data_IF_122015161027
#
_entry.id   IF_122015161027
#
_cell.length_a   1.000
_cell.length_b   1.000
_cell.length_c   1.000
_cell.angle_alpha   90.00
_cell.angle_beta   90.00
_cell.angle_gamma   90.00
#
_symmetry.space_group_name_H-M   'P 1'
#
loop_
_entity.id
_entity.type
_entity.pdbx_description
1 polymer ?
#
# COMPACT_ATOMS: atom_id res chain seq x y z
N UNK A 1 13.83 -21.39 25.12
CA UNK A 1 14.55 -21.76 26.16
C UNK A 1 15.50 -21.52 26.29
N UNK A 2 16.50 -20.43 26.76
CA UNK A 2 17.35 -20.60 26.95
C UNK A 2 17.78 -20.01 28.55
N UNK A 3 18.72 -20.65 29.25
CA UNK A 3 18.89 -21.17 30.19
C UNK A 3 19.39 -19.81 31.24
N UNK A 4 19.13 -19.32 32.22
CA UNK A 4 18.89 -18.38 33.01
C UNK A 4 20.31 -17.95 33.59
N UNK A 5 21.01 -17.90 32.73
CA UNK A 5 22.74 -17.72 33.46
C UNK A 5 23.53 -17.09 32.45
N UNK A 6 23.30 -17.06 31.39
CA UNK A 6 24.15 -16.53 29.91
C UNK A 6 24.45 -15.09 30.47
N UNK A 7 23.83 -14.43 30.76
CA UNK A 7 24.61 -12.85 30.50
C UNK A 7 25.97 -12.57 31.38
N UNK A 8 26.37 -13.14 32.25
CA UNK A 8 27.47 -13.73 32.98
C UNK A 8 28.28 -13.82 32.18
N UNK A 9 28.53 -15.29 31.35
CA UNK A 9 29.55 -15.64 30.60
C UNK A 9 29.66 -14.34 29.63
N UNK A 10 29.21 -13.48 29.01
CA UNK A 10 30.20 -12.36 28.25
C UNK A 10 30.54 -11.13 28.58
N UNK A 11 31.02 -11.03 30.19
CA UNK A 11 31.69 -10.32 31.02
C UNK A 11 33.29 -11.10 30.51
N UNK A 12 33.63 -9.64 30.89
CA UNK A 12 35.49 -10.51 31.22
C UNK A 12 35.36 -11.05 32.78
N UNK A 13 36.35 -12.39 32.33
CA UNK A 13 36.76 -13.12 32.92
C UNK A 13 36.97 -12.77 34.85
N UNK A 14 37.66 -11.69 35.14
CA UNK A 14 37.66 -10.89 36.09
C UNK A 14 36.41 -10.89 36.97
N UNK A 15 34.92 -10.78 36.47
CA UNK A 15 33.45 -10.63 36.84
C UNK A 15 33.05 -11.96 36.62
N UNK A 16 33.33 -12.82 36.71
CA UNK A 16 33.22 -14.54 36.30
C UNK A 16 33.65 -15.21 37.80
N UNK A 17 34.82 -14.80 38.29
CA UNK A 17 35.12 -14.71 39.64
C UNK A 17 34.15 -15.80 40.52
N UNK A 18 33.10 -14.89 41.12
CA UNK A 18 31.84 -15.54 41.86
C UNK A 18 30.94 -16.53 41.59
N UNK A 19 30.19 -16.72 42.67
CA UNK A 19 29.65 -17.75 42.40
C UNK A 19 27.98 -16.95 42.04
N UNK A 20 27.39 -16.97 40.73
CA UNK A 20 26.38 -16.40 40.37
C UNK A 20 25.27 -16.24 40.68
N UNK A 21 24.85 -16.72 42.46
CA UNK A 21 24.31 -15.59 43.18
C UNK A 21 24.50 -14.44 43.96
N UNK A 22 25.61 -14.07 43.74
CA UNK A 22 26.73 -12.85 44.47
C UNK A 22 25.43 -11.76 43.94
N UNK A 23 25.91 -10.51 43.93
CA UNK A 23 25.21 -9.77 43.83
C UNK A 23 25.50 -8.76 42.27
N UNK A 24 26.54 -8.85 41.93
CA UNK A 24 26.31 -9.08 40.18
C UNK A 24 25.27 -9.30 39.39
N UNK A 25 25.57 -11.00 39.66
CA UNK A 25 24.00 -12.55 39.18
C UNK A 25 22.56 -12.01 39.50
N UNK A 26 22.59 -10.83 40.66
CA UNK A 26 21.18 -10.91 41.05
C UNK A 26 20.83 -9.23 40.35
N UNK A 27 22.15 -8.79 40.16
CA UNK A 27 21.95 -7.43 39.57
C UNK A 27 21.50 -7.30 38.04
N UNK A 28 22.37 -8.63 37.10
CA UNK A 28 22.22 -8.62 36.04
C UNK A 28 20.65 -9.01 35.84
N UNK A 29 20.01 -10.11 36.69
CA UNK A 29 18.67 -10.61 36.45
C UNK A 29 17.88 -9.56 35.92
N UNK A 30 17.67 -7.90 36.74
CA UNK A 30 17.24 -6.96 35.80
C UNK A 30 17.20 -6.69 34.38
N UNK A 31 18.23 -6.49 33.82
CA UNK A 31 18.35 -6.70 32.62
C UNK A 31 18.42 -7.86 32.01
N UNK A 32 18.49 -9.30 32.37
CA UNK A 32 18.29 -10.33 31.40
C UNK A 32 16.67 -10.03 30.97
N UNK A 33 15.58 -9.71 32.75
CA UNK A 33 14.44 -9.67 32.60
C UNK A 33 14.13 -8.67 31.10
N UNK A 34 14.90 -7.83 30.87
CA UNK A 34 14.25 -6.33 29.71
C UNK A 34 15.07 -6.86 28.85
N UNK A 35 16.15 -7.81 28.68
CA UNK A 35 16.68 -8.11 27.22
C UNK A 35 16.26 -9.36 26.64
N UNK A 36 15.56 -10.65 27.28
CA UNK A 36 15.55 -11.70 27.31
C UNK A 36 13.91 -11.75 27.32
N UNK A 37 13.35 -10.79 28.10
CA UNK A 37 12.34 -11.20 28.65
C UNK A 37 12.02 -11.76 29.78
N UNK A 38 10.76 -11.89 30.39
CA UNK A 38 10.00 -12.47 31.44
C UNK A 38 8.92 -13.05 30.89
N UNK A 39 9.29 -14.84 31.40
CA UNK A 39 8.09 -15.97 31.09
C UNK A 39 7.22 -15.65 32.54
N UNK A 40 8.00 -15.81 33.27
CA UNK A 40 6.87 -15.70 35.11
C UNK A 40 5.93 -15.04 35.55
N UNK A 41 5.64 -13.51 34.68
CA UNK A 41 4.49 -13.16 34.90
C UNK A 41 3.57 -13.33 34.22
N UNK A 42 2.56 -14.25 34.89
CA UNK A 42 1.23 -14.82 33.88
C UNK A 42 0.18 -14.12 33.64
N UNK A 43 0.54 -12.98 32.82
CA UNK A 43 -0.44 -12.04 32.31
C UNK A 43 0.17 -11.01 30.96
N UNK A 44 1.18 -10.78 31.84
CA UNK A 44 1.96 -9.92 29.99
C UNK A 44 3.51 -10.39 30.20
N UNK A 45 3.68 -11.67 29.05
CA UNK A 45 5.00 -12.10 28.37
C UNK A 45 5.59 -10.55 27.66
N UNK A 46 5.99 -9.77 28.62
CA UNK A 46 6.72 -8.80 27.64
C UNK A 46 7.87 -9.22 27.12
N UNK A 47 7.87 -9.57 25.42
CA UNK A 47 9.28 -9.95 24.99
C UNK A 47 9.77 -9.26 24.88
N UNK A 48 11.19 -9.73 25.23
CA UNK A 48 12.63 -9.11 25.75
C UNK A 48 12.94 -8.07 24.31
N UNK A 49 14.15 -7.15 24.55
CA UNK A 49 14.06 -6.51 23.21
C UNK A 49 15.04 -7.24 22.36
N UNK A 50 15.54 -8.72 23.02
CA UNK A 50 16.48 -9.57 21.60
C UNK A 50 15.28 -10.16 20.81
N UNK A 51 14.43 -10.21 21.61
CA UNK A 51 13.09 -11.47 20.67
C UNK A 51 12.89 -10.03 20.08
N UNK A 52 12.31 -8.98 20.18
CA UNK A 52 12.28 -7.95 19.08
C UNK A 52 12.72 -7.34 18.33
N UNK A 53 14.75 -7.71 18.46
CA UNK A 53 15.29 -7.01 17.14
C UNK A 53 15.71 -8.48 15.99
N UNK A 54 15.32 -9.77 16.86
CA UNK A 54 15.21 -10.91 16.17
C UNK A 54 13.83 -10.85 15.18
N UNK A 55 12.41 -10.67 15.57
CA UNK A 55 11.21 -10.37 14.99
C UNK A 55 11.21 -9.17 14.05
N UNK A 56 12.06 -8.14 14.16
CA UNK A 56 12.20 -6.63 13.94
C UNK A 56 12.01 -6.87 12.05
N UNK A 57 12.41 -7.80 11.32
CA UNK A 57 12.40 -7.49 10.04
C UNK A 57 11.13 -8.08 9.87
N UNK A 58 10.07 -8.47 10.22
CA UNK A 58 8.82 -8.71 9.83
C UNK A 58 8.11 -6.93 10.08
N UNK A 59 8.48 -6.30 10.73
CA UNK A 59 7.93 -5.23 10.56
C UNK A 59 7.98 -4.18 8.93
N UNK A 60 8.90 -4.85 8.71
CA UNK A 60 9.56 -4.11 7.28
C UNK A 60 8.39 -5.35 5.99
N UNK A 61 8.15 -6.03 6.46
CA UNK A 61 7.49 -6.50 5.49
C UNK A 61 5.59 -6.14 5.60
N UNK A 62 5.24 -5.48 4.51
CA UNK A 62 3.73 -5.07 4.39
C UNK A 62 2.96 -5.70 4.75
N UNK A 63 3.19 -7.12 4.57
CA UNK A 63 2.09 -8.18 4.47
C UNK A 63 2.13 -9.24 5.76
N UNK A 64 3.34 -8.40 6.60
CA UNK A 64 3.37 -9.00 8.15
C UNK A 64 3.23 -8.37 8.95
N UNK A 65 3.47 -6.95 8.70
CA UNK A 65 3.67 -5.69 9.62
C UNK A 65 1.92 -4.95 10.23
N UNK A 66 1.47 -4.92 11.55
CA UNK A 66 0.88 -4.56 11.88
C UNK A 66 -0.25 -3.37 11.12
N UNK A 67 -1.36 -3.35 11.38
CA UNK A 67 -2.09 -2.50 10.71
C UNK A 67 -1.89 -0.71 11.10
N UNK A 68 -1.33 -0.69 12.40
CA UNK A 68 -1.55 0.62 13.35
C UNK A 68 0.48 1.30 12.65
N UNK A 69 1.08 -0.17 12.22
CA UNK A 69 2.78 0.41 11.80
C UNK A 69 2.62 0.91 10.05
N UNK A 70 1.59 0.59 9.82
CA UNK A 70 1.68 0.94 7.75
C UNK A 70 1.82 2.47 7.25
N UNK A 71 0.85 3.11 8.65
CA UNK A 71 1.20 4.87 8.15
C UNK A 71 2.52 5.13 8.27
N UNK A 72 3.69 4.37 9.26
CA UNK A 72 4.83 4.63 9.65
C UNK A 72 5.80 4.34 8.51
N UNK A 73 5.34 3.14 7.88
CA UNK A 73 5.96 2.24 6.29
C UNK A 73 5.68 3.22 5.26
N UNK A 74 4.69 3.73 5.45
CA UNK A 74 3.87 4.56 3.87
C UNK A 74 4.58 5.70 3.95
N UNK A 75 5.35 6.50 5.62
CA UNK A 75 6.14 7.48 5.32
C UNK A 75 7.62 7.53 4.75
N UNK A 76 8.05 6.40 5.03
CA UNK A 76 9.03 6.24 4.47
C UNK A 76 9.07 6.37 2.88
N UNK A 77 8.17 5.78 2.35
CA UNK A 77 8.08 5.46 0.98
C UNK A 77 7.46 6.53 0.74
N UNK A 78 7.40 7.52 1.10
CA UNK A 78 6.33 8.78 0.75
C UNK A 78 5.04 9.16 0.12
N UNK A 79 4.46 7.70 0.66
CA UNK A 79 2.87 7.30 0.31
C UNK A 79 2.06 7.94 1.36
N UNK A 80 0.94 8.54 1.24
CA UNK A 80 -0.23 8.85 1.72
C UNK A 80 -1.61 8.08 1.30
N UNK A 81 -2.06 6.98 2.60
CA UNK A 81 -2.65 5.39 2.81
C UNK A 81 -3.87 6.38 2.58
N UNK A 82 -5.00 5.73 1.88
CA UNK A 82 -6.45 6.48 2.04
C UNK A 82 -7.21 5.96 3.23
N UNK A 83 -7.42 6.40 4.16
CA UNK A 83 -8.00 5.87 5.37
C UNK A 83 -9.62 5.00 5.14
N UNK A 84 -9.96 4.90 4.35
CA UNK A 84 -11.49 4.06 4.12
C UNK A 84 -11.08 2.75 3.95
N UNK A 85 -12.49 2.33 4.63
CA UNK A 85 -12.54 0.73 4.72
C UNK A 85 -12.21 0.10 3.40
N UNK A 86 -12.16 0.20 2.51
CA UNK A 86 -12.11 -0.21 1.22
C UNK A 86 -10.65 -0.92 1.13
N UNK A 87 -9.69 0.39 1.10
CA UNK A 87 -8.20 0.13 1.65
C UNK A 87 -7.51 -0.37 2.48
N UNK A 88 -8.06 -0.13 3.69
CA UNK A 88 -7.60 -1.25 4.84
C UNK A 88 -7.77 -2.85 4.72
N UNK A 89 -9.00 -2.59 4.44
CA UNK A 89 -10.05 -4.15 4.27
C UNK A 89 -10.25 -4.36 6.06
N UNK A 90 -11.48 -4.88 5.94
CA UNK A 90 -12.31 -4.93 6.97
C UNK A 90 -11.60 -5.37 8.80
N UNK A 91 -10.51 -5.83 8.44
CA UNK A 91 -9.56 -6.53 9.64
C UNK A 91 -8.71 -5.27 10.13
N UNK A 92 -8.30 -4.75 9.17
CA UNK A 92 -6.89 -4.26 9.66
C UNK A 92 -7.45 -2.46 9.96
N UNK A 93 -8.68 -2.11 9.07
CA UNK A 93 -9.20 -1.29 9.83
C UNK A 93 -9.54 -0.73 10.92
N UNK A 94 -10.23 -2.03 11.20
CA UNK A 94 -10.67 -1.92 12.56
C UNK A 94 -9.20 -2.34 13.95
N UNK A 95 -8.26 -2.83 13.30
CA UNK A 95 -6.72 -2.58 14.25
C UNK A 95 -6.18 -1.62 14.77
N UNK A 96 -5.93 -0.80 13.30
CA UNK A 96 -5.59 0.81 13.27
C UNK A 96 -5.78 1.58 14.44
N UNK A 97 -6.68 1.24 14.66
CA UNK A 97 -7.42 2.14 16.01
C UNK A 97 -6.66 2.13 17.30
N UNK A 98 -6.09 -0.01 17.14
CA UNK A 98 -5.49 -0.28 19.03
C UNK A 98 -4.42 1.04 19.31
N UNK A 99 -4.27 0.87 20.66
CA UNK A 99 -2.93 1.82 20.68
C UNK A 99 -2.00 0.73 20.35
N UNK A 100 -0.82 1.13 20.05
CA UNK A 100 0.73 1.03 19.51
C UNK A 100 1.52 0.30 20.58
N UNK A 101 0.96 -1.03 20.57
CA UNK A 101 1.16 -2.00 21.57
C UNK A 101 2.11 -3.22 21.02
N UNK A 102 3.47 -3.52 21.27
CA UNK A 102 4.47 -4.28 20.68
C UNK A 102 3.85 -5.07 20.82
N UNK A 103 3.00 -5.44 19.88
CA UNK A 103 2.26 -7.10 19.66
C UNK A 103 3.55 -8.08 19.40
N UNK A 104 4.33 -8.81 19.75
CA UNK A 104 5.12 -9.56 19.29
C UNK A 104 4.26 -11.06 20.02
N UNK A 105 4.19 -12.40 19.06
CA UNK A 105 4.88 -12.29 18.02
C UNK A 105 4.26 -12.17 16.90
N UNK A 106 4.55 -11.74 15.45
CA UNK A 106 4.14 -10.99 14.30
C UNK A 106 3.66 -11.85 13.60
N UNK A 107 3.80 -13.46 13.74
CA UNK A 107 4.08 -14.24 13.12
C UNK A 107 3.26 -14.83 12.16
N UNK A 108 1.58 -14.25 12.39
CA UNK A 108 0.59 -15.12 11.30
C UNK A 108 0.89 -13.64 9.93
N UNK A 109 0.51 -14.58 9.13
CA UNK A 109 0.74 -13.98 7.73
C UNK A 109 -1.24 -12.97 7.74
N UNK A 110 -1.03 -12.26 7.42
CA UNK A 110 -2.32 -11.33 7.26
C UNK A 110 -2.86 -10.74 6.03
N UNK A 111 -1.79 -11.32 4.97
CA UNK A 111 -2.21 -11.30 3.46
C UNK A 111 -2.59 -12.27 3.18
N UNK A 112 -3.92 -11.85 2.39
CA UNK A 112 -4.55 -13.36 1.86
C UNK A 112 -4.26 -13.04 0.25
N UNK A 113 -3.26 -13.81 0.18
CA UNK A 113 -3.03 -14.31 -1.33
C UNK A 113 -3.71 -14.31 -2.86
N UNK A 114 -5.23 -14.67 -2.12
CA UNK A 114 -6.66 -15.01 -3.24
C UNK A 114 -6.60 -14.15 -3.72
N UNK A 115 -6.72 -12.74 -2.77
CA UNK A 115 -7.74 -11.67 -2.76
C UNK A 115 -6.57 -10.31 -2.71
N UNK A 116 -6.28 -9.67 -3.54
CA UNK A 116 -5.25 -8.48 -3.51
C UNK A 116 -5.95 -7.23 -2.86
N UNK A 117 -7.49 -7.32 -3.51
CA UNK A 117 -8.34 -6.21 -3.02
C UNK A 117 -8.63 -5.48 -1.78
N UNK A 118 -9.19 -6.86 -0.94
CA UNK A 118 -8.95 -7.12 0.53
C UNK A 118 -8.01 -6.14 1.15
N UNK A 119 -6.76 -5.37 1.12
CA UNK A 119 -5.82 -5.24 1.51
C UNK A 119 -5.06 -4.33 0.98
N UNK A 120 -5.46 -3.18 -0.10
CA UNK A 120 -4.42 -2.84 -1.05
C UNK A 120 -4.01 -1.41 -0.65
N UNK A 121 -3.86 -1.11 0.34
CA UNK A 121 -2.73 -0.18 0.84
C UNK A 121 -1.15 -1.11 1.42
N UNK A 122 -1.56 -2.40 1.62
CA UNK A 122 -0.14 -3.47 2.06
C UNK A 122 0.09 -3.62 0.78
N UNK A 123 -0.54 -3.84 -0.09
CA UNK A 123 -0.02 -4.27 -1.81
C UNK A 123 0.75 -3.11 -2.42
N UNK A 124 0.07 -1.58 -2.23
CA UNK A 124 0.54 -0.31 -2.53
C UNK A 124 2.02 -0.46 -1.92
N UNK A 125 2.07 -0.71 -0.84
CA UNK A 125 3.41 -0.44 -0.12
C UNK A 125 4.56 -1.72 -0.66
N UNK A 126 4.01 -2.53 -0.95
CA UNK A 126 4.79 -3.67 -1.38
C UNK A 126 5.46 -3.21 -2.67
N UNK A 127 4.78 -2.95 -3.71
CA UNK A 127 4.90 -2.63 -4.81
C UNK A 127 5.55 -1.13 -5.17
N UNK A 128 5.45 -0.14 -4.43
CA UNK A 128 5.66 1.30 -4.05
C UNK A 128 7.20 1.86 -4.82
N UNK A 129 8.03 0.96 -4.67
CA UNK A 129 9.43 1.12 -5.35
C UNK A 129 9.56 0.74 -6.34
N UNK A 130 9.16 -0.50 -7.34
CA UNK A 130 9.12 -0.81 -8.81
C UNK A 130 8.27 0.29 -9.43
N UNK A 131 7.10 0.87 -8.69
CA UNK A 131 6.30 1.61 -9.59
C UNK A 131 6.95 3.15 -9.37
N UNK A 132 8.28 3.64 -8.72
CA UNK A 132 8.94 4.86 -8.60
C UNK A 132 9.54 4.98 -9.44
N UNK A 133 10.60 3.64 -9.90
CA UNK A 133 11.09 3.08 -10.95
C UNK A 133 10.86 3.40 -11.94
N UNK A 134 9.46 3.22 -12.20
CA UNK A 134 8.78 3.37 -13.77
C UNK A 134 8.05 4.50 -13.74
N UNK A 135 7.87 5.97 -12.90
CA UNK A 135 7.30 7.11 -13.15
C UNK A 135 8.01 7.80 -13.78
N UNK A 136 6.59 8.90 -14.49
CA UNK A 136 6.59 9.16 -15.85
C UNK A 136 6.97 8.31 -17.28
N UNK A 137 6.49 7.33 -16.87
CA UNK A 137 5.92 6.79 -18.12
C UNK A 137 4.69 5.87 -18.13
N UNK A 138 4.24 5.69 -19.84
CA UNK A 138 2.54 4.98 -19.53
C UNK A 138 2.45 3.98 -18.82
N UNK A 139 3.37 3.34 -18.89
CA UNK A 139 3.33 1.38 -17.84
C UNK A 139 3.31 2.22 -16.74
N UNK A 140 3.92 2.67 -15.69
CA UNK A 140 4.22 2.81 -14.63
C UNK A 140 3.23 3.42 -14.05
N UNK A 141 2.33 4.76 -14.85
CA UNK A 141 1.42 4.92 -14.45
C UNK A 141 -0.31 4.50 -14.99
N UNK A 142 0.01 3.40 -15.73
CA UNK A 142 -1.71 2.49 -15.62
C UNK A 142 -0.94 1.11 -14.89
N UNK A 143 0.13 0.83 -14.36
CA UNK A 143 0.23 -0.56 -13.37
C UNK A 143 -0.31 0.70 -11.90
N UNK A 144 -0.08 1.78 -11.56
CA UNK A 144 -0.61 2.71 -10.48
C UNK A 144 -1.74 2.91 -10.66
N UNK A 145 -2.71 3.35 -11.68
CA UNK A 145 -4.03 3.22 -11.66
C UNK A 145 -4.72 1.77 -11.55
N UNK A 146 -4.35 0.89 -11.86
CA UNK A 146 -4.95 -0.66 -11.77
C UNK A 146 -4.86 -0.89 -10.57
N UNK A 147 -3.77 -0.50 -9.52
CA UNK A 147 -3.93 -0.81 -8.20
C UNK A 147 -4.63 -0.05 -7.72
N UNK A 148 -5.19 1.46 -7.82
CA UNK A 148 -5.99 2.06 -7.26
C UNK A 148 -7.42 1.64 -7.63
N UNK A 149 -7.72 1.31 -8.95
CA UNK A 149 -8.66 1.10 -9.46
C UNK A 149 -9.40 -0.38 -9.08
N UNK A 150 -8.50 -1.00 -9.48
CA UNK A 150 -8.61 -2.51 -9.44
C UNK A 150 -8.72 -3.26 -10.63
N UNK A 151 -8.26 -4.47 -10.90
CA UNK A 151 -7.61 -4.90 -12.25
C UNK A 151 -8.94 -5.02 -13.50
N UNK A 152 -9.79 -4.91 -12.87
CA UNK A 152 -11.33 -5.16 -13.97
C UNK A 152 -11.31 -4.20 -14.60
N UNK A 153 -11.03 -3.07 -14.38
CA UNK A 153 -11.01 -1.73 -15.02
C UNK A 153 -10.55 -1.67 -16.15
N UNK A 154 -11.04 -1.25 -17.17
CA UNK A 154 -10.49 -0.99 -18.45
C UNK A 154 -10.46 0.00 -18.98
N UNK A 155 -9.31 0.83 -18.69
CA UNK A 155 -7.66 1.77 -18.56
C UNK A 155 -7.12 1.69 -19.98
N UNK A 156 -7.09 2.51 -20.56
CA UNK A 156 -6.76 3.20 -22.10
C UNK A 156 -6.06 4.67 -21.88
N UNK A 157 -4.78 4.43 -22.21
CA UNK A 157 -3.95 6.04 -22.28
C UNK A 157 -3.34 6.03 -23.84
N UNK A 158 -3.75 7.28 -23.71
CA UNK A 158 -3.27 7.73 -25.04
C UNK A 158 -2.55 8.63 -24.98
N UNK A 159 -1.26 8.95 -25.82
CA UNK A 159 -0.33 9.85 -25.74
C UNK A 159 -0.06 10.44 -27.32
N UNK A 160 -0.21 11.46 -27.45
CA UNK A 160 -0.47 12.40 -28.75
C UNK A 160 1.18 12.98 -28.20
N UNK A 161 2.13 12.38 -29.15
CA UNK A 161 3.23 12.70 -29.44
C UNK A 161 3.18 13.84 -30.54
N UNK A 162 2.96 13.95 -31.81
CA UNK A 162 3.36 14.66 -32.72
C UNK A 162 1.67 15.71 -32.76
N UNK A 163 1.81 17.04 -32.36
CA UNK A 163 0.93 18.30 -32.73
C UNK A 163 0.22 17.98 -34.13
N UNK A 164 -0.73 17.74 -34.33
CA UNK A 164 -1.05 17.75 -35.68
C UNK A 164 -0.58 19.13 -36.52
N UNK A 165 0.25 18.53 -37.65
CA UNK A 165 0.94 19.05 -38.70
C UNK A 165 0.54 19.37 -40.00
N UNK A 166 -0.23 20.17 -40.55
CA UNK A 166 -0.42 19.97 -42.15
C UNK A 166 0.74 19.68 -42.52
N UNK A 167 0.68 19.03 -43.83
CA UNK A 167 1.80 19.09 -44.82
C UNK A 167 3.25 17.84 -44.36
N UNK A 168 3.42 17.50 -43.10
CA UNK A 168 4.57 17.07 -43.10
C UNK A 168 4.61 15.40 -42.48
N UNK A 169 3.91 15.29 -41.86
CA UNK A 169 3.46 14.23 -41.15
C UNK A 169 2.05 13.28 -40.65
N UNK A 170 1.33 14.10 -40.52
CA UNK A 170 -0.39 13.50 -40.39
C UNK A 170 -1.16 13.37 -41.52
N UNK A 171 -1.38 11.74 -41.40
CA UNK A 171 -2.39 11.35 -42.23
C UNK A 171 -4.07 11.20 -41.18
N UNK A 172 -4.79 12.05 -42.28
CA UNK A 172 -6.27 11.94 -42.14
C UNK A 172 -6.55 10.32 -41.52
N UNK A 173 -7.18 10.35 -40.43
CA UNK A 173 -8.09 8.78 -40.54
C UNK A 173 -7.33 7.70 -39.54
N UNK A 174 -5.72 8.24 -39.61
CA UNK A 174 -4.70 7.32 -38.91
C UNK A 174 -4.28 7.96 -37.39
N UNK A 175 -3.63 8.93 -37.71
CA UNK A 175 -2.93 9.59 -36.89
C UNK A 175 -3.31 11.84 -36.25
N UNK A 176 -4.74 11.99 -36.96
CA UNK A 176 -5.30 13.11 -37.20
C UNK A 176 -6.32 13.35 -35.95
N UNK A 177 -5.48 14.09 -34.68
CA UNK A 177 -6.65 14.61 -33.99
C UNK A 177 -6.94 15.77 -34.11
N UNK A 178 -8.50 15.88 -34.42
CA UNK A 178 -8.88 17.66 -34.17
C UNK A 178 -9.44 17.92 -33.30
N UNK A 179 -8.37 18.81 -32.15
CA UNK A 179 -8.51 18.98 -31.09
C UNK A 179 -7.28 20.44 -30.65
N UNK A 180 -7.61 19.74 -29.03
CA UNK A 180 -6.25 20.70 -28.27
C UNK A 180 -5.01 19.71 -28.09
N UNK A 181 -4.07 19.16 -29.89
CA UNK A 181 -3.31 18.55 -30.03
C UNK A 181 -1.93 19.66 -29.43
N UNK A 182 -2.11 20.00 -27.95
CA UNK A 182 -0.78 20.75 -27.38
C UNK A 182 0.39 19.27 -27.08
N UNK A 183 1.64 19.93 -27.60
CA UNK A 183 2.63 18.77 -27.15
C UNK A 183 2.73 18.70 -25.85
N UNK A 184 3.37 17.20 -25.35
CA UNK A 184 3.11 16.47 -24.27
C UNK A 184 1.80 16.73 -23.46
N UNK A 185 0.93 16.16 -24.67
CA UNK A 185 -0.20 15.26 -23.82
C UNK A 185 -0.50 14.54 -23.68
N UNK A 186 -1.22 13.10 -22.81
CA UNK A 186 -2.09 12.42 -23.04
C UNK A 186 -3.17 12.63 -22.39
N UNK A 187 -4.44 11.46 -22.71
CA UNK A 187 -5.26 11.24 -22.24
C UNK A 187 -6.05 9.93 -21.59
N UNK A 188 -6.39 10.20 -20.29
CA UNK A 188 -6.72 8.82 -19.85
C UNK A 188 -8.16 8.44 -19.86
N UNK A 189 -8.59 7.64 -20.48
CA UNK A 189 -10.06 6.78 -20.10
C UNK A 189 -10.03 5.95 -19.92
N UNK A 190 -11.26 5.97 -19.09
CA UNK A 190 -11.76 4.75 -17.61
C UNK A 190 -13.15 4.27 -17.43
N UNK A 191 -13.30 3.53 -17.21
CA UNK A 191 -14.77 2.64 -17.73
C UNK A 191 -15.19 2.48 -15.99
N UNK A 192 -16.08 3.56 -15.33
CA UNK A 192 -15.83 3.22 -13.49
C UNK A 192 -17.34 3.11 -13.80
N UNK A 193 -17.58 1.67 -12.84
CA UNK A 193 -18.56 1.25 -12.73
C UNK A 193 -18.92 1.93 -10.69
N UNK A 194 -19.26 3.09 -11.03
CA UNK A 194 -19.93 3.71 -9.94
C UNK A 194 -21.29 4.24 -9.87
N UNK A 195 -22.36 3.87 -8.53
CA UNK A 195 -23.38 4.01 -8.76
C UNK A 195 -23.65 5.54 -8.08
N UNK A 196 -23.06 6.00 -7.36
CA UNK A 196 -22.99 7.74 -6.36
C UNK A 196 -22.20 8.24 -7.36
N UNK A 197 -23.38 9.72 -7.26
CA UNK A 197 -22.65 10.95 -7.97
C UNK A 197 -21.54 11.61 -6.71
N UNK A 198 -21.80 11.58 -5.49
CA UNK A 198 -20.65 11.91 -4.65
C UNK A 198 -19.75 10.42 -4.40
N UNK A 199 -19.60 9.51 -4.62
CA UNK A 199 -18.92 8.46 -4.82
C UNK A 199 -17.82 9.29 -5.68
N UNK A 200 -18.40 9.26 -7.07
CA UNK A 200 -17.72 9.90 -8.11
C UNK A 200 -16.69 10.62 -8.19
N UNK A 201 -17.20 12.27 -7.74
CA UNK A 201 -16.45 13.09 -7.26
C UNK A 201 -15.45 12.83 -6.53
N UNK A 202 -15.43 11.95 -5.75
CA UNK A 202 -14.65 11.91 -4.71
C UNK A 202 -13.62 11.02 -5.55
N UNK A 203 -13.70 10.03 -5.80
CA UNK A 203 -12.81 9.14 -6.70
C UNK A 203 -12.28 9.90 -7.92
N UNK A 204 -13.06 10.49 -8.76
CA UNK A 204 -12.26 11.84 -9.76
C UNK A 204 -11.33 12.73 -9.57
N UNK A 205 -11.46 13.12 -8.32
CA UNK A 205 -10.66 14.35 -7.32
C UNK A 205 -9.44 13.15 -7.28
N UNK A 206 -9.51 12.01 -6.20
CA UNK A 206 -8.49 11.37 -5.82
C UNK A 206 -7.91 10.85 -7.44
N UNK A 207 -8.10 10.58 -7.95
CA UNK A 207 -7.58 10.34 -9.38
C UNK A 207 -6.28 11.08 -10.74
N UNK A 208 -7.28 13.12 -10.27
CA UNK A 208 -6.15 13.75 -10.64
C UNK A 208 -5.16 14.05 -9.70
N UNK A 209 -5.43 13.86 -8.37
CA UNK A 209 -4.54 14.02 -7.66
C UNK A 209 -3.14 12.99 -7.93
N UNK A 210 -3.83 11.92 -8.11
CA UNK A 210 -2.72 10.58 -8.47
C UNK A 210 -1.82 10.97 -9.75
N UNK A 211 -2.55 11.51 -10.90
CA UNK A 211 -2.09 11.42 -12.35
C UNK A 211 -1.02 12.76 -12.07
N UNK A 212 -2.06 13.86 -11.12
CA UNK A 212 -0.55 14.78 -11.46
C UNK A 212 0.70 14.52 -10.40
N UNK A 213 0.55 13.67 -9.54
CA UNK A 213 1.86 13.31 -8.83
C UNK A 213 2.33 12.36 -9.82
N UNK A 214 1.43 11.47 -10.78
CA UNK A 214 2.83 10.60 -11.39
C UNK A 214 3.26 11.10 -12.45
N UNK A 215 2.40 12.34 -13.38
CA UNK A 215 2.65 12.74 -14.52
C UNK A 215 4.09 13.47 -14.29
N UNK A 216 5.60 14.10 -15.33
CA UNK A 216 6.08 14.83 -15.71
C UNK A 216 6.03 16.32 -15.75
N UNK A 217 6.70 17.17 -15.36
CA UNK A 217 6.64 18.20 -14.67
C UNK A 217 5.98 19.00 -16.13
N UNK A 218 6.85 18.68 -16.95
CA UNK A 218 6.36 19.42 -18.39
C UNK A 218 4.90 18.66 -19.09
N UNK A 219 4.20 17.90 -18.68
CA UNK A 219 3.27 17.22 -19.64
C UNK A 219 2.00 17.65 -18.97
N UNK A 220 1.08 17.43 -19.62
CA UNK A 220 -0.58 17.91 -19.70
C UNK A 220 -1.26 16.99 -20.09
N UNK A 221 -2.41 16.52 -18.94
CA UNK A 221 -3.08 15.37 -19.12
C UNK A 221 -4.90 15.51 -19.23
N UNK A 222 -5.46 15.00 -19.97
CA UNK A 222 -7.32 14.72 -20.10
C UNK A 222 -7.45 13.43 -18.95
N UNK A 223 -8.44 13.44 -18.02
CA UNK A 223 -8.72 12.34 -17.57
C UNK A 223 -10.66 12.49 -18.42
N UNK A 224 -10.42 11.24 -18.89
CA UNK A 224 -12.28 11.00 -19.07
C UNK A 224 -13.09 10.06 -18.49
N UNK A 225 -13.89 9.90 -17.62
CA UNK A 225 -14.36 8.62 -16.73
C UNK A 225 -16.13 8.40 -17.56
N UNK A 226 -15.90 7.62 -17.81
CA UNK A 226 -17.69 6.68 -18.05
C UNK A 226 -17.72 5.97 -17.37
N UNK A 227 -19.04 6.60 -16.93
CA UNK A 227 -20.18 5.50 -16.34
C UNK A 227 -20.92 4.33 -17.13
N UNK A 228 -20.16 2.82 -16.88
CA UNK A 228 -21.10 1.91 -17.67
C UNK A 228 -22.47 2.16 -16.99
N UNK A 229 -23.58 2.78 -17.77
CA UNK A 229 -25.28 2.27 -17.68
C UNK A 229 -25.28 0.83 -18.22
N UNK A 230 -26.15 0.25 -17.39
CA UNK A 230 -26.71 -1.17 -18.04
C UNK A 230 -27.49 -0.82 -19.13
N UNK A 231 -26.98 -1.84 -20.12
CA UNK A 231 -27.53 -2.39 -21.61
C UNK A 231 -27.65 -3.53 -21.72
N UNK A 232 -28.76 -3.82 -21.44
CA UNK A 232 -28.92 -5.50 -21.94
C UNK A 232 -28.90 -5.31 -23.40
N UNK A 233 -27.94 -6.61 -23.31
CA UNK A 233 -27.85 -7.20 -24.43
C UNK A 233 -26.27 -6.76 -25.27
N UNK A 234 -25.78 -5.94 -24.76
CA UNK A 234 -24.70 -5.11 -25.20
C UNK A 234 -23.46 -5.16 -24.66
N UNK A 235 -23.26 -5.19 -23.07
CA UNK A 235 -22.13 -5.45 -22.58
C UNK A 235 -22.96 -5.52 -20.88
N UNK A 236 -23.05 -6.24 -20.26
CA UNK A 236 -23.70 -6.92 -18.72
C UNK A 236 -23.20 -8.44 -18.31
N UNK A 237 -22.64 -8.42 -17.56
CA UNK A 237 -22.21 -9.60 -16.92
C UNK A 237 -22.51 -9.42 -15.63
N UNK A 238 -23.15 -10.11 -14.90
CA UNK A 238 -24.57 -10.02 -13.67
C UNK A 238 -22.93 -10.06 -12.49
N UNK A 239 -22.51 -9.17 -11.49
CA UNK A 239 -21.70 -9.32 -10.52
C UNK A 239 -20.10 -8.48 -10.87
N UNK A 240 -19.74 -8.15 -12.36
CA UNK A 240 -18.98 -7.41 -12.35
C UNK A 240 -18.91 -5.67 -13.02
N UNK A 241 -20.22 -6.03 -14.11
CA UNK A 241 -20.44 -4.30 -14.58
C UNK A 241 -21.88 -4.12 -14.48
N UNK A 242 -22.89 -5.06 -13.91
CA UNK A 242 -24.44 -4.91 -13.81
C UNK A 242 -24.64 -3.61 -12.41
N UNK A 243 -24.45 -2.30 -12.96
CA UNK A 243 -24.83 -1.84 -12.10
C UNK A 243 -26.73 -1.70 -11.83
N UNK A 244 -27.35 -2.39 -11.10
CA UNK A 244 -28.79 -2.16 -11.16
C UNK A 244 -29.07 -1.06 -9.86
N UNK A 245 -30.05 -0.09 -10.53
CA UNK A 245 -31.18 0.98 -9.72
C UNK A 245 -29.78 2.61 -9.60
N UNK A 246 -28.97 2.64 -10.53
CA UNK A 246 -28.94 3.87 -11.00
C UNK A 246 -29.66 5.24 -11.03
N UNK A 247 -30.02 6.31 -10.54
CA UNK A 247 -30.82 7.31 -10.70
C UNK A 247 -30.56 7.97 -12.75
N UNK A 248 -31.84 7.20 -13.19
CA UNK A 248 -32.36 8.22 -14.31
C UNK A 248 -32.53 9.93 -14.27
N UNK A 249 -31.69 10.86 -14.02
CA UNK A 249 -32.29 12.02 -14.27
C UNK A 249 -30.89 12.89 -14.85
#
# INVERSE_FOLDING_TARGET
>A
MTDKKEYLHYLPGIYQIGNGDGFLGRFLKAFEAVLAGRDDTGGISTAGIEKVLDEMHHYFDPFKSPAEFLPWLAGWAALTLKEEKEWYGAEDFSDKSKTQSQILPLAQERYDASDPTKHRNRYLISKIIQLYLKRGTLEGLMEYLKIYVGESIEIEINEFADPFRVGYTSVVGKNTVVGEGRPYYFHVYMKLPVPSRDMLVKKTKALHEIISQEKPAHTYYGLTITVPTMQIHVHSTVGSDSLLGGMIT
#
